data_IF_598375473140
#
_entry.id   IF_598375473140
#
_cell.length_a   1.000
_cell.length_b   1.000
_cell.length_c   1.000
_cell.angle_alpha   90.00
_cell.angle_beta   90.00
_cell.angle_gamma   90.00
#
_symmetry.space_group_name_H-M   'P 1'
#
loop_
_entity.id
_entity.type
_entity.pdbx_description
1 polymer ?
#
# COMPACT_ATOMS: atom_id res chain seq x y z
N UNK A 1 -14.48 -3.57 1.88
CA UNK A 1 -13.51 -4.50 2.87
C UNK A 1 -13.24 -4.04 3.77
N UNK A 2 -13.41 -4.41 5.31
CA UNK A 2 -12.67 -3.88 6.27
C UNK A 2 -10.91 -4.32 6.06
N UNK A 3 -10.24 -3.59 6.10
CA UNK A 3 -8.51 -4.03 6.35
C UNK A 3 -8.09 -2.61 7.02
N UNK A 4 -6.49 -3.27 7.32
CA UNK A 4 -5.41 -2.22 8.47
C UNK A 4 -4.89 -1.61 7.33
N UNK A 5 -4.54 -0.58 7.31
CA UNK A 5 -3.40 0.01 6.78
C UNK A 5 -2.35 0.88 7.58
N UNK A 6 -0.62 1.30 6.95
CA UNK A 6 -0.02 1.88 7.87
C UNK A 6 0.70 3.42 7.23
N UNK A 7 0.76 3.71 7.54
CA UNK A 7 1.07 5.54 6.96
C UNK A 7 2.64 5.30 7.27
N UNK A 8 3.34 6.26 6.49
CA UNK A 8 4.76 6.45 6.57
C UNK A 8 4.97 6.92 8.19
N UNK A 9 3.96 7.41 8.65
CA UNK A 9 4.91 7.29 9.86
C UNK A 9 4.25 6.36 11.09
N UNK A 10 4.51 5.39 10.80
CA UNK A 10 4.04 4.07 11.11
C UNK A 10 2.91 3.74 12.49
N UNK A 11 1.75 4.54 11.48
CA UNK A 11 0.57 4.36 12.62
C UNK A 11 -0.36 3.49 11.77
N UNK A 12 -1.13 2.37 12.42
CA UNK A 12 -1.75 1.22 11.84
C UNK A 12 -3.32 1.89 12.15
N UNK A 13 -4.01 2.16 11.13
CA UNK A 13 -5.66 2.75 10.63
C UNK A 13 -5.99 1.80 10.31
N UNK A 14 -7.75 1.53 10.61
CA UNK A 14 -8.55 0.28 10.19
C UNK A 14 -9.26 1.54 9.19
N UNK A 15 -9.63 0.37 8.31
CA UNK A 15 -10.67 1.10 7.21
C UNK A 15 -12.10 0.45 7.74
N UNK A 16 -13.28 1.15 7.32
CA UNK A 16 -14.48 0.07 7.35
C UNK A 16 -15.05 0.08 5.96
N UNK A 17 -16.06 -1.25 5.63
CA UNK A 17 -16.17 -1.40 4.21
C UNK A 17 -17.42 -0.47 4.56
N UNK A 18 -17.53 0.64 3.45
CA UNK A 18 -18.54 1.23 2.73
C UNK A 18 -19.53 0.48 1.74
N UNK A 19 -19.00 -0.14 0.93
CA UNK A 19 -20.33 -1.11 0.37
C UNK A 19 -19.88 -2.38 0.09
N UNK A 20 -20.45 -2.93 -0.80
CA UNK A 20 -20.46 -4.03 -0.67
C UNK A 20 -19.86 -4.64 -2.26
N UNK A 21 -18.30 -5.31 -2.46
CA UNK A 21 -17.95 -5.93 -3.99
C UNK A 21 -18.78 -6.23 -4.81
N UNK A 22 -18.31 -5.36 -6.34
CA UNK A 22 -19.71 -5.78 -7.33
C UNK A 22 -19.27 -7.25 -8.07
N UNK A 23 -20.28 -7.71 -8.52
CA UNK A 23 -20.71 -9.04 -9.03
C UNK A 23 -20.33 -10.48 -8.35
N UNK A 24 -19.39 -11.07 -8.44
CA UNK A 24 -19.06 -12.34 -7.61
C UNK A 24 -17.47 -11.84 -7.24
N UNK A 25 -16.90 -10.56 -6.76
CA UNK A 25 -15.87 -10.14 -6.32
C UNK A 25 -15.80 -10.62 -4.70
N UNK A 26 -14.90 -11.57 -4.05
CA UNK A 26 -14.57 -11.54 -2.96
C UNK A 26 -13.69 -10.62 -1.81
N UNK A 27 -13.38 -10.72 -1.33
CA UNK A 27 -12.53 -9.80 0.03
C UNK A 27 -11.22 -11.05 -0.13
N UNK A 28 -10.25 -9.82 0.31
CA UNK A 28 -8.50 -10.13 -0.49
C UNK A 28 -7.66 -11.53 0.57
N UNK A 29 -8.39 -11.21 1.95
CA UNK A 29 -8.10 -12.44 2.33
C UNK A 29 -9.21 -13.90 2.40
N UNK A 30 -10.19 -14.07 1.70
CA UNK A 30 -10.50 -14.78 1.63
C UNK A 30 -10.41 -15.38 -0.19
N UNK A 31 -10.08 -14.58 -0.78
CA UNK A 31 -9.27 -15.27 -2.22
C UNK A 31 -7.84 -15.99 -1.81
N UNK A 32 -7.29 -15.46 -1.29
CA UNK A 32 -5.56 -16.23 -0.88
C UNK A 32 -6.34 -16.97 -0.06
N UNK A 33 -7.32 -17.31 1.31
CA UNK A 33 -7.68 -18.51 1.97
C UNK A 33 -8.06 -19.58 1.02
N UNK A 34 -9.24 -19.19 0.07
CA UNK A 34 -9.33 -20.48 -0.80
C UNK A 34 -8.46 -20.93 -1.96
N UNK A 35 -7.75 -19.83 -2.73
CA UNK A 35 -6.55 -20.48 -2.93
C UNK A 35 -5.33 -21.26 -1.95
N UNK A 36 -4.95 -20.87 -0.73
CA UNK A 36 -4.46 -21.92 -0.32
C UNK A 36 -5.20 -23.51 0.00
N UNK A 37 -6.48 -23.27 0.36
CA UNK A 37 -7.38 -24.31 0.21
C UNK A 37 -7.58 -25.54 -0.95
N UNK A 38 -7.34 -24.80 -2.38
CA UNK A 38 -7.44 -25.45 -3.14
C UNK A 38 -5.75 -25.72 -3.53
N UNK A 39 -4.77 -25.20 -2.80
CA UNK A 39 -3.37 -25.61 -3.02
C UNK A 39 -3.08 -26.72 -2.43
N UNK A 40 -3.21 -27.12 -1.01
CA UNK A 40 -2.61 -27.56 0.46
C UNK A 40 -3.88 -28.61 0.61
N UNK A 41 -5.43 -28.46 0.29
CA UNK A 41 -6.22 -28.65 1.45
C UNK A 41 -6.29 -28.38 2.67
N UNK A 42 -5.76 -27.21 3.09
CA UNK A 42 -5.70 -26.09 3.95
C UNK A 42 -5.83 -25.03 4.13
N UNK A 43 -6.75 -24.59 5.18
CA UNK A 43 -7.27 -22.51 5.33
C UNK A 43 -5.87 -22.76 6.36
N UNK A 44 -5.26 -21.08 5.98
CA UNK A 44 -4.19 -20.62 6.29
C UNK A 44 -5.12 -19.76 7.38
N UNK A 45 -6.20 -19.37 7.80
CA UNK A 45 -6.96 -18.86 8.95
C UNK A 45 -8.76 -19.17 8.18
N UNK A 46 -9.56 -19.55 10.02
CA UNK A 46 -10.64 -20.25 9.67
C UNK A 46 -11.79 -18.92 9.87
N UNK A 47 -11.18 -17.54 10.35
CA UNK A 47 -11.92 -16.68 10.67
C UNK A 47 -11.44 -15.33 10.22
N UNK A 48 -11.78 -14.31 9.96
CA UNK A 48 -11.28 -13.22 9.81
C UNK A 48 -10.56 -12.47 11.37
N UNK A 49 -11.29 -12.90 12.49
CA UNK A 49 -10.31 -12.51 13.36
C UNK A 49 -9.57 -13.37 14.47
N UNK A 50 -8.91 -13.84 13.32
CA UNK A 50 -8.10 -15.26 13.71
C UNK A 50 -6.95 -14.77 12.93
N UNK A 51 -7.46 -14.54 11.70
CA UNK A 51 -6.26 -13.50 11.05
C UNK A 51 -5.62 -11.73 11.46
N UNK A 52 -6.83 -11.28 12.01
CA UNK A 52 -6.61 -9.73 12.64
C UNK A 52 -6.00 -10.18 14.17
N UNK A 53 -5.68 -10.77 14.94
CA UNK A 53 -5.69 -11.60 16.09
C UNK A 53 -3.85 -11.94 15.62
N UNK A 54 -3.79 -12.95 14.63
CA UNK A 54 -2.34 -13.45 14.60
C UNK A 54 -1.47 -11.91 13.96
N UNK A 55 -2.13 -11.05 13.02
CA UNK A 55 -1.42 -9.66 12.41
C UNK A 55 -1.06 -9.09 13.59
N UNK A 56 -1.85 -8.76 14.87
CA UNK A 56 -1.01 -7.57 15.69
C UNK A 56 -0.49 -8.83 16.65
N UNK A 57 -0.22 -10.08 16.98
CA UNK A 57 0.97 -10.71 17.58
C UNK A 57 1.42 -10.45 17.03
N UNK A 58 1.90 -10.93 15.81
CA UNK A 58 3.03 -10.40 15.25
C UNK A 58 3.95 -9.05 15.33
N UNK A 59 3.10 -7.95 14.98
CA UNK A 59 3.83 -6.42 15.36
C UNK A 59 4.04 -6.15 16.29
N UNK A 60 3.03 -6.93 17.36
CA UNK A 60 3.96 -7.14 19.09
C UNK A 60 4.89 -7.81 19.06
N UNK A 61 5.32 -8.62 18.55
CA UNK A 61 6.39 -9.53 19.10
C UNK A 61 7.40 -8.54 18.21
N UNK A 62 7.17 -8.09 17.24
CA UNK A 62 8.27 -7.52 16.54
C UNK A 62 8.63 -6.23 17.27
N UNK A 63 7.74 -5.46 18.10
CA UNK A 63 7.84 -4.26 18.90
C UNK A 63 9.01 -4.66 19.80
N UNK A 64 8.61 -5.76 20.26
CA UNK A 64 9.10 -5.87 21.93
C UNK A 64 10.61 -6.82 21.52
N UNK A 65 10.94 -7.26 19.65
CA UNK A 65 12.17 -7.48 19.88
C UNK A 65 13.21 -6.22 19.31
N UNK A 66 12.58 -5.37 18.90
CA UNK A 66 13.23 -3.76 18.50
C UNK A 66 13.08 -3.03 20.50
N UNK A 67 12.25 -3.16 20.97
CA UNK A 67 12.73 -2.42 22.35
C UNK A 67 13.99 -2.89 23.04
N UNK A 68 13.83 -4.56 22.51
CA UNK A 68 15.21 -5.06 23.12
C UNK A 68 16.59 -4.98 23.03
N UNK A 69 16.05 -4.74 21.26
CA UNK A 69 17.43 -4.26 20.59
C UNK A 69 17.69 -2.82 20.27
N UNK A 70 17.30 -2.18 21.36
CA UNK A 70 17.55 -0.55 21.17
C UNK A 70 19.26 0.24 21.31
N UNK A 71 19.62 -1.21 21.99
CA UNK A 71 21.21 -0.63 22.08
C UNK A 71 22.14 -0.83 20.68
N UNK A 72 21.38 -1.24 19.62
CA UNK A 72 22.58 -1.41 18.10
C UNK A 72 22.09 -0.31 16.84
N UNK A 73 21.52 0.39 17.00
CA UNK A 73 22.05 1.87 16.26
C UNK A 73 23.26 1.85 16.17
N UNK A 74 24.37 1.18 15.92
CA UNK A 74 25.65 1.72 15.90
C UNK A 74 25.38 0.61 14.31
N UNK A 75 24.84 1.20 13.19
CA UNK A 75 24.66 1.28 11.60
C UNK A 75 26.11 2.38 11.32
N UNK A 76 27.29 2.05 11.95
CA UNK A 76 28.42 2.71 11.55
C UNK A 76 29.49 1.70 10.31
N UNK A 77 29.08 0.65 9.67
CA UNK A 77 29.59 0.63 8.41
C UNK A 77 29.64 2.05 7.38
N UNK A 78 31.04 1.75 7.79
CA UNK A 78 31.59 3.23 6.97
C UNK A 78 31.49 2.59 5.58
N UNK A 79 30.49 2.46 4.85
CA UNK A 79 30.28 2.08 2.88
C UNK A 79 31.17 3.58 2.75
N UNK A 80 32.44 3.14 1.70
CA UNK A 80 32.33 4.21 0.92
C UNK A 80 31.66 4.95 0.30
N UNK A 81 31.39 5.67 0.55
CA UNK A 81 30.40 6.87 -0.55
C UNK A 81 31.30 6.98 -1.77
N UNK A 82 30.12 6.61 -2.73
CA UNK A 82 31.08 7.39 -4.18
C UNK A 82 30.01 8.83 -4.18
N UNK A 83 30.44 9.59 -4.96
CA UNK A 83 29.64 11.05 -5.14
C UNK A 83 29.27 10.36 -6.46
N UNK A 84 27.79 10.00 -6.63
CA UNK A 84 27.22 9.61 -8.49
C UNK A 84 25.59 10.54 -8.12
N UNK A 85 24.95 10.96 -9.65
CA UNK A 85 24.46 11.94 -9.60
C UNK A 85 22.70 11.06 -9.50
N UNK A 86 21.93 11.30 -8.61
CA UNK A 86 20.86 10.55 -8.45
C UNK A 86 20.05 11.32 -9.31
N UNK A 87 19.87 9.95 -10.19
CA UNK A 87 18.57 9.77 -11.19
C UNK A 87 17.23 9.68 -10.49
N UNK A 88 16.17 10.98 -10.26
CA UNK A 88 15.25 10.79 -9.67
C UNK A 88 14.29 10.65 -10.68
N UNK A 89 13.65 9.59 -10.90
CA UNK A 89 11.88 9.17 -11.83
C UNK A 89 10.88 9.62 -10.97
N UNK A 90 10.55 10.55 -11.58
CA UNK A 90 8.95 11.38 -11.02
C UNK A 90 8.31 10.50 -11.40
N UNK A 91 7.34 9.93 -10.68
CA UNK A 91 5.80 8.76 -11.13
C UNK A 91 4.89 9.90 -11.39
N UNK A 92 4.01 9.67 -12.09
CA UNK A 92 2.87 10.56 -12.60
C UNK A 92 1.56 10.08 -11.56
N UNK A 93 1.78 11.63 -10.92
CA UNK A 93 0.97 11.70 -10.03
C UNK A 93 -0.42 11.04 -10.06
N UNK A 94 -1.06 11.44 -11.12
CA UNK A 94 -2.63 10.85 -11.26
C UNK A 94 -2.90 9.80 -12.07
N UNK A 95 -1.79 9.22 -12.18
CA UNK A 95 -1.31 7.53 -12.43
C UNK A 95 -0.75 6.74 -11.64
N UNK A 96 -0.68 7.39 -10.01
CA UNK A 96 0.21 6.66 -9.59
C UNK A 96 -0.82 4.88 -9.24
N UNK A 97 -1.76 5.12 -8.58
CA UNK A 97 -2.25 3.60 -8.61
C UNK A 97 -3.28 3.36 -9.86
N UNK A 98 -4.48 1.79 -9.35
CA UNK A 98 -5.08 1.35 -10.49
C UNK A 98 -6.27 1.76 -10.33
N UNK A 99 -6.58 2.50 -9.27
CA UNK A 99 -7.82 3.21 -9.34
C UNK A 99 -7.72 5.11 -9.65
N UNK A 100 -6.82 5.11 -9.56
CA UNK A 100 -6.59 6.62 -10.36
C UNK A 100 -6.29 6.40 -11.50
N UNK A 101 -5.99 5.58 -12.39
CA UNK A 101 -5.74 5.25 -13.35
C UNK A 101 -6.99 4.46 -14.33
N UNK A 102 -8.08 4.14 -14.07
CA UNK A 102 -9.12 4.05 -14.27
C UNK A 102 -10.40 5.22 -14.24
N UNK A 103 -9.85 6.45 -13.66
CA UNK A 103 -10.49 7.67 -13.05
C UNK A 103 -10.73 8.35 -14.45
N UNK A 104 -11.86 8.80 -14.67
CA UNK A 104 -11.99 9.82 -15.63
C UNK A 104 -11.75 11.35 -15.20
N UNK A 105 -12.17 11.29 -14.18
CA UNK A 105 -11.75 12.64 -13.45
C UNK A 105 -10.38 12.77 -13.49
N UNK A 106 -9.35 11.93 -12.60
CA UNK A 106 -7.94 12.24 -12.57
C UNK A 106 -7.18 12.33 -14.39
N UNK A 107 -7.90 11.62 -15.50
CA UNK A 107 -7.56 11.87 -16.50
C UNK A 107 -7.69 13.25 -17.29
N UNK A 108 -9.04 14.13 -17.22
CA UNK A 108 -9.53 15.35 -17.10
C UNK A 108 -8.50 16.03 -16.32
N UNK A 109 -8.40 15.82 -15.15
CA UNK A 109 -7.14 16.80 -14.25
C UNK A 109 -5.71 16.65 -15.16
N UNK A 110 -5.16 15.53 -15.21
CA UNK A 110 -4.10 15.88 -15.96
C UNK A 110 -4.02 16.35 -17.28
N UNK A 111 -5.09 16.42 -18.22
CA UNK A 111 -5.08 17.01 -18.86
C UNK A 111 -5.24 18.93 -19.41
N UNK A 112 -5.89 19.13 -18.42
CA UNK A 112 -6.42 20.22 -17.61
C UNK A 112 -4.31 20.90 -16.92
N UNK A 113 -3.92 20.02 -16.39
CA UNK A 113 -2.37 20.69 -16.38
C UNK A 113 -1.12 20.37 -17.55
N UNK A 114 -1.74 19.60 -18.26
CA UNK A 114 -0.84 19.45 -19.36
C UNK A 114 -1.16 20.78 -20.96
N UNK A 115 -2.47 21.01 -20.80
CA UNK A 115 -3.13 22.33 -21.68
C UNK A 115 -2.84 23.80 -21.11
N UNK A 116 -1.20 24.45 -21.20
CA UNK A 116 -1.48 25.85 -20.86
C UNK A 116 -2.62 26.67 -21.58
N UNK A 117 -2.92 27.42 -20.91
CA UNK A 117 -3.84 28.78 -21.24
C UNK A 117 -3.43 29.06 -22.57
N UNK A 118 -4.99 29.09 -23.08
CA UNK A 118 -5.18 29.43 -24.68
C UNK A 118 -4.12 30.85 -24.81
N UNK A 119 -3.24 30.97 -25.40
CA UNK A 119 -2.70 32.88 -25.61
C UNK A 119 -4.03 32.86 -26.84
N UNK A 120 -4.49 34.04 -26.63
CA UNK A 120 -5.62 34.75 -27.48
C UNK A 120 -5.01 35.31 -28.53
N UNK A 121 -4.10 34.57 -29.47
CA UNK A 121 -3.51 35.13 -30.83
C UNK A 121 -3.80 34.03 -31.90
N UNK A 122 -5.10 33.38 -31.79
CA UNK A 122 -5.79 33.01 -33.14
C UNK A 122 -6.94 33.58 -32.84
N UNK A 123 -6.87 34.91 -33.92
CA UNK A 123 -8.28 35.53 -34.59
C UNK A 123 -7.26 35.88 -35.67
#
# INVERSE_FOLDING_TARGET
QDGYFTNLEGKIQKCNKASYPPGDAKEDWQIINELAEFMNNRKLFNDKDELESSMFNYLNLQKEKQSNESDQTNISEKQNFINENLKISFKDYYFSNVIARSSKTMIECNNAKINFKSTGTEG
#
